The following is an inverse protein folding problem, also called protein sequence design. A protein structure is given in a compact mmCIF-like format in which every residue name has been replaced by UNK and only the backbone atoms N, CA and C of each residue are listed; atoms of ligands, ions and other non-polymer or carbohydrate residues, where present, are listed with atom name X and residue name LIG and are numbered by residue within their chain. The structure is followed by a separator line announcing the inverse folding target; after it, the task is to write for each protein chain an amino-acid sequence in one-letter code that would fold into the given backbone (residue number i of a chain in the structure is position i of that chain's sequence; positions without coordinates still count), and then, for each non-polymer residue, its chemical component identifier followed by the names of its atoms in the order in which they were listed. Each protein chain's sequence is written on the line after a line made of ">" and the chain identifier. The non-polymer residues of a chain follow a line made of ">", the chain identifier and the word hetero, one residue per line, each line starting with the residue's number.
data_IF_885863354820
#
_entry.id   IF_885863354820
#
_cell.length_a   1.000
_cell.length_b   1.000
_cell.length_c   1.000
_cell.angle_alpha   90.00
_cell.angle_beta   90.00
_cell.angle_gamma   90.00
#
_symmetry.space_group_name_H-M   'P 1'
#
loop_
_entity.id
_entity.type
_entity.pdbx_description
1 polymer ?
#
# COMPACT_ATOMS: atom_id res chain seq x y z
N UNK A 1 -16.68 -12.47 -10.74
CA UNK A 1 -17.02 -12.34 -9.38
C UNK A 1 -15.37 -11.55 -8.59
N UNK A 2 -15.49 -10.60 -8.34
CA UNK A 2 -14.24 -9.96 -7.50
C UNK A 2 -13.90 -10.56 -5.86
N UNK A 3 -13.66 -11.31 -5.80
CA UNK A 3 -13.86 -12.01 -4.51
C UNK A 3 -13.40 -10.48 -3.81
N UNK A 4 -14.29 -9.96 -2.57
CA UNK A 4 -14.66 -9.35 -1.92
C UNK A 4 -13.16 -9.02 -1.16
N UNK A 5 -12.88 -10.11 -1.05
CA UNK A 5 -11.28 -10.07 0.13
C UNK A 5 -10.01 -9.44 -0.52
N UNK A 6 -10.18 -9.52 -1.97
CA UNK A 6 -8.57 -9.40 -2.64
C UNK A 6 -9.00 -7.84 -3.09
N UNK A 7 -9.87 -7.49 -3.10
CA UNK A 7 -9.98 -5.73 -3.34
C UNK A 7 -10.42 -5.13 -1.79
N UNK A 8 -10.44 -5.68 -0.88
CA UNK A 8 -10.42 -4.78 0.95
C UNK A 8 -8.98 -4.45 1.29
N UNK A 9 -8.97 -2.49 1.21
CA UNK A 9 -8.24 -2.12 1.81
C UNK A 9 -7.30 -2.09 2.77
N UNK A 10 -8.11 -3.27 3.94
CA UNK A 10 -7.66 -3.47 4.99
C UNK A 10 -6.35 -4.87 5.05
N UNK A 11 -6.36 -5.59 3.66
CA UNK A 11 -5.47 -6.83 3.39
C UNK A 11 -3.79 -6.11 3.49
N UNK A 12 -3.76 -4.93 2.71
CA UNK A 12 -2.52 -4.10 2.38
C UNK A 12 -2.44 -3.02 3.74
N UNK A 13 -0.71 -2.96 3.62
CA UNK A 13 -0.02 -2.53 4.67
C UNK A 13 -0.01 -0.88 4.29
N UNK A 14 0.37 -0.24 5.15
CA UNK A 14 0.59 1.15 4.95
C UNK A 14 1.44 1.33 3.92
N UNK A 15 2.83 0.77 3.88
CA UNK A 15 3.89 0.75 2.91
C UNK A 15 3.60 0.15 1.26
N UNK A 16 2.63 -0.92 1.34
CA UNK A 16 1.64 -1.69 -0.03
C UNK A 16 1.07 -0.58 -0.86
N UNK A 17 0.38 0.29 0.05
CA UNK A 17 -0.44 1.11 -0.17
C UNK A 17 0.17 2.81 -0.87
N UNK A 18 1.18 2.96 -0.08
CA UNK A 18 1.90 4.35 -0.21
C UNK A 18 2.80 3.58 -1.57
N UNK A 19 3.24 2.51 -1.65
CA UNK A 19 4.22 2.22 -3.26
C UNK A 19 2.88 2.23 -4.68
N UNK A 20 1.70 1.53 -4.08
CA UNK A 20 0.48 1.55 -5.09
C UNK A 20 0.20 3.27 -5.82
N UNK A 21 0.05 3.98 -4.62
CA UNK A 21 -0.19 5.32 -4.46
C UNK A 21 0.67 5.95 -5.61
N UNK A 22 2.34 6.04 -5.13
CA UNK A 22 3.35 6.59 -5.54
C UNK A 22 3.45 5.84 -7.35
N UNK A 23 2.93 4.47 -7.38
CA UNK A 23 2.90 4.16 -8.96
C UNK A 23 1.85 4.51 -9.76
N UNK A 24 0.79 4.95 -8.94
CA UNK A 24 -0.65 5.32 -9.89
C UNK A 24 -0.21 7.29 -10.04
N UNK A 25 0.54 7.60 -9.38
CA UNK A 25 0.72 9.43 -9.01
C UNK A 25 1.86 9.45 -10.73
N UNK A 26 2.85 8.68 -10.08
CA UNK A 26 4.41 8.82 -11.48
C UNK A 26 3.54 8.59 -12.38
N UNK A 27 2.97 7.83 -13.01
CA UNK A 27 1.75 7.36 -14.38
C UNK A 27 0.71 8.82 -14.32
N UNK A 28 0.62 9.41 -14.03
CA UNK A 28 0.01 10.72 -13.81
C UNK A 28 -1.75 10.42 -13.68
N UNK A 29 -1.48 9.29 -12.50
CA UNK A 29 -3.26 8.98 -12.38
C UNK A 29 -3.66 9.20 -11.26
N UNK A 30 -4.19 10.70 -10.82
CA UNK A 30 -5.20 11.14 -10.07
C UNK A 30 -5.73 11.06 -9.14
N UNK A 31 -6.63 10.25 -10.11
CA UNK A 31 -8.09 10.09 -9.77
C UNK A 31 -8.90 8.80 -10.97
N UNK A 32 -10.24 8.28 -10.21
CA UNK A 32 -10.60 7.21 -10.68
C UNK A 32 -10.72 6.82 -11.92
N UNK A 33 -11.40 8.31 -12.79
CA UNK A 33 -11.76 8.45 -14.04
C UNK A 33 -10.71 8.69 -14.89
N UNK A 34 -9.55 8.69 -14.46
CA UNK A 34 -8.17 8.95 -15.20
C UNK A 34 -7.89 7.06 -15.15
N UNK A 35 -7.76 6.59 -13.89
CA UNK A 35 -7.43 5.11 -14.00
C UNK A 35 -8.23 4.21 -14.78
N UNK A 36 -9.98 4.40 -14.67
CA UNK A 36 -10.60 3.88 -16.19
C UNK A 36 -10.70 4.63 -17.42
N UNK A 37 -10.10 5.38 -17.40
CA UNK A 37 -9.92 5.53 -18.87
C UNK A 37 -8.31 5.15 -19.59
N UNK A 38 -7.63 4.15 -18.78
CA UNK A 38 -6.40 3.57 -19.01
C UNK A 38 -6.98 2.51 -19.97
N UNK A 39 -5.55 2.34 -21.05
CA UNK A 39 -6.05 0.98 -21.36
C UNK A 39 -5.81 -0.48 -20.36
N UNK A 40 -5.52 -1.50 -20.87
CA UNK A 40 -5.46 -2.50 -19.92
C UNK A 40 -4.29 -2.93 -19.79
N UNK A 41 -3.84 -2.62 -20.38
CA UNK A 41 -2.25 -3.15 -20.79
C UNK A 41 -1.33 -2.18 -20.06
N UNK A 42 -2.03 -0.79 -19.82
CA UNK A 42 -1.12 -0.25 -18.93
C UNK A 42 -1.39 -0.44 -17.29
N UNK A 43 -2.83 -0.59 -17.07
CA UNK A 43 -3.64 -1.17 -15.61
C UNK A 43 -2.51 -2.56 -15.21
N UNK A 44 -2.85 -3.34 -16.57
CA UNK A 44 -1.61 -5.01 -15.71
C UNK A 44 -0.41 -4.52 -15.65
N UNK A 45 0.42 -3.84 -16.46
CA UNK A 45 1.52 -3.18 -16.28
C UNK A 45 1.79 -2.53 -14.57
N UNK A 46 1.19 -1.89 -14.62
CA UNK A 46 0.86 -1.05 -13.10
C UNK A 46 0.78 -2.21 -11.65
N UNK A 47 -0.44 -3.21 -11.79
CA UNK A 47 -0.45 -4.22 -11.36
C UNK A 47 0.66 -5.05 -10.88
N UNK A 48 1.84 -5.48 -12.00
CA UNK A 48 2.68 -6.50 -12.39
C UNK A 48 3.43 -5.50 -11.73
N UNK A 49 3.90 -4.19 -11.86
CA UNK A 49 4.74 -3.56 -10.80
C UNK A 49 4.71 -3.33 -9.34
N UNK A 50 3.49 -3.33 -9.10
CA UNK A 50 3.25 -3.22 -7.70
C UNK A 50 3.48 -4.52 -6.90
N UNK A 51 2.85 -6.04 -7.71
CA UNK A 51 3.47 -6.82 -7.18
C UNK A 51 4.59 -7.29 -7.03
N UNK A 52 5.49 -7.15 -8.27
CA UNK A 52 6.84 -7.57 -8.24
C UNK A 52 7.92 -6.28 -7.50
N UNK A 53 7.53 -5.75 -6.85
CA UNK A 53 8.27 -4.50 -6.20
C UNK A 53 9.11 -4.84 -5.48
N UNK A 54 10.30 -4.70 -5.45
CA UNK A 54 11.46 -5.33 -4.39
C UNK A 54 11.19 -5.01 -2.72
N UNK A 55 10.35 -3.89 -3.00
CA UNK A 55 9.96 -3.94 -0.77
C UNK A 55 9.11 -4.96 -0.53
N UNK A 56 7.98 -5.44 -1.65
CA UNK A 56 7.58 -6.08 -1.42
C UNK A 56 7.87 -7.54 -0.41
N UNK A 57 9.48 -8.05 -0.84
CA UNK A 57 9.70 -9.00 -0.97
C UNK A 57 11.14 -9.04 0.49
N UNK A 58 10.87 -7.74 0.75
CA UNK A 58 12.42 -7.52 2.49
C UNK A 58 11.64 -8.35 2.85
N UNK A 59 12.40 -8.76 3.72
CA UNK A 59 12.16 -10.19 4.76
C UNK A 59 11.63 -9.81 6.00
N UNK A 60 10.45 -10.79 5.93
CA UNK A 60 9.10 -10.12 7.31
C UNK A 60 9.94 -9.69 8.67
N UNK A 61 11.10 -10.85 8.71
CA UNK A 61 11.96 -11.33 10.13
C UNK A 61 12.53 -9.36 10.54
N UNK A 62 13.54 -8.87 9.66
CA UNK A 62 14.04 -7.85 10.16
C UNK A 62 13.35 -6.19 10.13
N UNK A 63 12.36 -5.88 10.07
CA UNK A 63 11.13 -4.96 10.20
C UNK A 63 9.56 -5.06 10.48
N UNK A 64 9.48 -6.20 11.29
CA UNK A 64 8.07 -6.30 11.76
C UNK A 64 6.90 -5.81 10.43
N UNK A 65 7.76 -7.10 9.46
CA UNK A 65 6.63 -6.71 7.96
C UNK A 65 5.68 -7.51 7.98
N UNK A 66 4.28 -6.73 7.77
CA UNK A 66 2.84 -7.15 7.66
C UNK A 66 2.61 -7.26 6.33
N UNK A 67 3.56 -6.99 5.51
CA UNK A 67 2.99 -6.72 3.91
C UNK A 67 2.37 -8.61 3.59
N UNK A 68 0.81 -7.97 2.93
CA UNK A 68 0.35 -9.31 2.54
C UNK A 68 0.82 -9.47 1.18
N UNK A 69 0.86 -11.19 0.55
CA UNK A 69 1.10 -11.47 -1.05
C UNK A 69 -0.42 -10.19 -1.80
N UNK A 70 0.59 -9.34 -3.07
CA UNK A 70 -0.48 -8.81 -3.53
C UNK A 70 -1.34 -9.65 -4.63
N UNK A 71 -2.55 -10.04 -4.33
CA UNK A 71 -3.59 -10.82 -4.92
C UNK A 71 -4.57 -10.57 -6.08
N UNK A 72 -4.41 -9.26 -6.89
CA UNK A 72 -4.69 -8.43 -7.70
C UNK A 72 -4.60 -9.00 -9.04
N UNK A 73 -5.53 -9.20 -9.80
CA UNK A 73 -4.96 -10.13 -10.81
C UNK A 73 -5.71 -9.12 -12.43
N UNK A 74 -6.89 -8.55 -11.78
CA UNK A 74 -7.55 -7.93 -13.19
C UNK A 74 -7.63 -5.88 -12.59
N UNK A 75 -7.99 -5.56 -14.00
CA UNK A 75 -8.35 -4.22 -14.06
C UNK A 75 -9.12 -3.68 -13.44
N UNK A 76 -10.60 -4.71 -13.15
CA UNK A 76 -11.61 -4.09 -12.81
C UNK A 76 -11.29 -4.39 -11.05
N UNK A 77 -10.32 -5.20 -10.47
CA UNK A 77 -9.79 -5.32 -8.68
C UNK A 77 -9.19 -3.99 -8.71
N UNK A 78 -7.89 -3.38 -9.21
CA UNK A 78 -7.53 -2.35 -9.06
C UNK A 78 -8.27 -1.10 -9.33
N UNK A 79 -9.26 -0.89 -10.18
CA UNK A 79 -10.27 0.31 -9.93
C UNK A 79 -11.20 0.27 -8.43
N UNK A 80 -11.38 -0.93 -8.19
CA UNK A 80 -12.25 -1.03 -6.75
C UNK A 80 -11.64 -1.18 -5.48
N UNK A 81 -9.91 -1.73 -5.90
CA UNK A 81 -9.63 -1.47 -4.72
C UNK A 81 -9.18 0.48 -4.49
N UNK A 82 -8.45 0.87 -5.78
CA UNK A 82 -8.29 2.57 -5.35
C UNK A 82 -9.76 2.75 -4.97
N UNK A 83 -10.56 2.82 -5.17
CA UNK A 83 -12.40 3.27 -4.69
C UNK A 83 -12.14 2.84 -3.34
N UNK A 84 -12.07 1.65 -2.84
CA UNK A 84 -12.03 1.70 -1.25
C UNK A 84 -11.17 2.05 -1.22
N UNK A 85 -9.48 2.31 -1.11
CA UNK A 85 -8.76 3.14 -0.63
C UNK A 85 -9.03 4.63 -0.51
N UNK A 86 -9.64 5.03 -1.14
CA UNK A 86 -10.08 6.61 -1.02
C UNK A 86 -11.03 6.82 0.06
N UNK A 87 -12.25 5.88 -0.26
CA UNK A 87 -12.88 5.82 0.90
C UNK A 87 -12.96 5.39 2.29
N UNK A 88 -11.58 4.44 2.58
CA UNK A 88 -11.02 4.22 4.05
C UNK A 88 -10.23 5.19 4.60
N UNK A 89 -9.46 5.74 3.82
CA UNK A 89 -8.42 6.90 4.20
C UNK A 89 -9.38 8.30 4.27
N UNK A 90 -10.46 8.20 3.71
CA UNK A 90 -11.61 9.98 3.38
C UNK A 90 -10.37 10.90 2.69
N UNK A 91 -9.98 9.95 1.92
CA UNK A 91 -9.05 11.22 0.70
C UNK A 91 -9.76 11.21 -0.78
N UNK A 92 -9.53 11.57 -1.63
CA UNK A 92 -10.25 12.35 -3.12
C UNK A 92 -9.41 11.84 -4.15
N UNK A 93 -7.91 11.92 -4.14
CA UNK A 93 -6.79 11.43 -5.15
C UNK A 93 -5.95 10.68 -4.58
N UNK A 94 -5.48 10.17 -5.66
CA UNK A 94 -3.85 9.67 -5.57
C UNK A 94 -2.81 10.62 -4.55
N UNK A 95 -2.56 12.16 -4.73
CA UNK A 95 -1.99 12.49 -3.71
C UNK A 95 -2.17 12.45 -2.36
N UNK A 96 -3.05 12.72 -1.95
CA UNK A 96 -3.97 12.47 -0.59
C UNK A 96 -3.87 10.99 -0.03
N UNK A 97 -3.89 10.55 -1.18
CA UNK A 97 -3.89 9.07 -0.56
C UNK A 97 -2.42 8.60 -0.44
N UNK A 98 -1.54 9.03 -1.33
CA UNK A 98 -0.05 9.25 -0.50
C UNK A 98 0.03 9.85 0.47
N UNK A 99 0.20 10.99 0.58
CA UNK A 99 0.31 11.71 2.26
C UNK A 99 -0.37 10.90 3.04
N UNK A 100 -1.61 10.10 3.16
CA UNK A 100 -2.16 9.43 4.43
C UNK A 100 -1.24 8.38 4.82
N UNK A 101 -1.45 7.56 3.49
CA UNK A 101 -0.50 6.03 3.31
C UNK A 101 0.84 6.14 3.99
N UNK A 102 1.71 7.91 3.67
CA UNK A 102 2.99 8.51 4.23
C UNK A 102 3.15 8.31 5.57
N UNK A 103 2.33 9.23 6.35
CA UNK A 103 2.03 9.50 7.78
C UNK A 103 2.15 8.30 8.58
N UNK A 104 0.31 7.87 8.24
CA UNK A 104 0.39 6.39 8.53
C UNK A 104 1.51 5.33 8.62
N UNK A 105 2.77 5.32 7.71
CA UNK A 105 3.63 4.65 7.46
C UNK A 105 4.90 5.50 8.71
N UNK A 106 5.18 6.36 8.75
CA UNK A 106 5.60 6.61 9.43
C UNK A 106 5.59 6.73 10.95
N UNK A 107 4.10 7.15 11.63
CA UNK A 107 3.95 6.22 13.05
C UNK A 107 3.93 5.04 13.29
N UNK A 108 3.70 3.93 11.96
CA UNK A 108 3.82 2.43 12.25
C UNK A 108 5.76 2.12 12.59
N UNK A 109 6.66 2.93 12.12
CA UNK A 109 8.19 3.30 11.96
C UNK A 109 8.69 3.54 13.11
N UNK A 110 8.18 4.92 14.05
CA UNK A 110 8.23 5.87 15.11
C UNK A 110 8.16 4.45 15.77
N UNK A 111 6.60 3.82 16.20
CA UNK A 111 6.47 3.02 17.21
C UNK A 111 7.25 1.13 16.97
N UNK A 112 7.73 1.07 16.05
CA UNK A 112 8.81 0.30 16.11
C UNK A 112 10.36 0.14 16.98
N UNK A 113 10.48 1.66 16.59
CA UNK A 113 12.01 1.96 16.84
C UNK A 113 11.81 2.47 18.26
N UNK A 114 10.54 3.03 18.92
CA UNK A 114 10.53 2.96 20.55
C UNK A 114 10.37 1.44 20.92
N UNK A 115 9.79 1.11 20.72
CA UNK A 115 9.61 -0.50 21.14
C UNK A 115 11.19 -1.70 21.35
N UNK A 116 11.84 -0.85 20.52
CA UNK A 116 13.00 -1.75 20.18
C UNK A 116 14.22 -0.94 21.28
N UNK A 117 13.81 0.18 21.31
CA UNK A 117 15.06 1.09 22.28
C UNK A 117 14.00 0.86 23.61
N UNK A 118 12.80 0.69 24.51
CA UNK A 118 12.73 0.08 24.91
C UNK A 118 12.92 -1.09 25.71
N UNK A 119 12.80 -1.97 24.89
CA UNK A 119 13.32 -3.45 24.78
C UNK A 119 15.22 -3.43 25.02
N UNK A 120 15.40 -2.71 24.39
CA UNK A 120 17.25 -2.74 24.82
C UNK A 120 17.63 -1.85 25.99
N UNK A 121 16.78 -0.53 26.65
CA UNK A 121 16.75 -0.32 27.94
C UNK A 121 16.74 -1.26 28.88
N UNK A 122 15.35 -2.04 28.95
CA UNK A 122 14.75 -2.76 29.53
C UNK A 122 15.88 -4.27 30.04
N UNK A 123 17.08 -4.64 28.49
CA UNK A 123 17.92 -5.32 28.20
C UNK A 123 19.18 -5.04 29.26
N UNK A 124 19.04 -3.55 29.13
CA UNK A 124 20.80 -3.14 30.00
C UNK A 124 20.47 -3.10 31.82
N UNK A 125 19.20 -3.01 31.74
CA UNK A 125 18.68 -2.57 33.38
C UNK A 125 18.49 -4.21 33.99
N UNK A 126 18.46 -5.31 33.24
CA UNK A 126 18.26 -6.87 33.86
C UNK A 126 19.39 -7.42 34.32
#
# INVERSE_FOLDING_TARGET
>A
MASASTTNPGIYSARQILLLAQLLHSDNINNVDKLTSLNENKIQNIIIQWKQHKINHLNSATINNKDSTIKLQTTVQLVELYKNLLKKYEVTNTEELANAAYFKRMSELEGIIEKDKQMFEDTLNS
#
